data_IF_313774135328
#
_entry.id   IF_313774135328
#
_cell.length_a   1.000
_cell.length_b   1.000
_cell.length_c   1.000
_cell.angle_alpha   90.00
_cell.angle_beta   90.00
_cell.angle_gamma   90.00
#
_symmetry.space_group_name_H-M   'P 1'
#
loop_
_entity.id
_entity.type
_entity.pdbx_description
1 polymer ?
#
# COMPACT_ATOMS: atom_id res chain seq x y z
N UNK A 1 20.98 -8.97 82.73
CA UNK A 1 19.54 -8.22 82.61
C UNK A 1 19.70 -8.47 81.15
N UNK A 2 18.94 -8.63 80.39
CA UNK A 2 19.03 -8.44 78.98
C UNK A 2 17.38 -8.10 78.56
N UNK A 3 17.03 -7.85 77.72
CA UNK A 3 15.93 -7.03 77.07
C UNK A 3 15.33 -8.06 76.42
N UNK A 4 13.70 -8.07 77.04
CA UNK A 4 12.71 -8.89 76.20
C UNK A 4 12.63 -8.87 74.56
N UNK A 5 12.14 -9.36 73.60
CA UNK A 5 11.85 -9.63 72.19
C UNK A 5 10.08 -9.11 72.31
N UNK A 6 10.28 -8.53 71.04
CA UNK A 6 8.89 -7.99 70.81
C UNK A 6 7.96 -9.19 69.96
N UNK A 7 7.49 -10.00 70.36
CA UNK A 7 6.75 -11.43 69.51
C UNK A 7 5.87 -10.90 68.44
N UNK A 8 6.43 -11.05 67.15
CA UNK A 8 5.75 -11.30 65.94
C UNK A 8 3.73 -11.08 66.44
N UNK A 9 2.59 -10.07 66.06
CA UNK A 9 1.49 -10.70 65.61
C UNK A 9 1.60 -10.93 64.11
N UNK A 10 1.06 -12.30 64.07
CA UNK A 10 0.77 -12.61 62.70
C UNK A 10 -0.71 -12.04 62.05
N UNK A 11 -0.79 -11.58 60.77
CA UNK A 11 -1.89 -11.23 60.39
C UNK A 11 -2.60 -12.50 59.48
N UNK A 12 -4.10 -12.33 59.15
CA UNK A 12 -4.50 -13.45 58.88
C UNK A 12 -4.33 -13.54 57.02
N UNK A 13 -4.46 -14.67 56.25
CA UNK A 13 -4.16 -14.59 55.01
C UNK A 13 -5.09 -13.58 54.26
N UNK A 14 -4.59 -12.64 53.21
CA UNK A 14 -5.20 -12.12 52.71
C UNK A 14 -5.45 -13.25 51.36
N UNK A 15 -6.52 -13.42 51.21
CA UNK A 15 -7.26 -14.31 49.98
C UNK A 15 -7.11 -13.38 48.80
N UNK A 16 -6.02 -12.85 48.18
CA UNK A 16 -5.99 -12.73 46.64
C UNK A 16 -6.94 -13.46 45.68
N UNK A 17 -8.37 -12.73 45.73
CA UNK A 17 -9.01 -13.51 44.33
C UNK A 17 -7.87 -13.12 43.25
N UNK A 18 -7.47 -13.95 42.76
CA UNK A 18 -6.74 -13.74 41.29
C UNK A 18 -8.03 -13.26 40.06
N UNK A 19 -8.64 -12.71 39.82
CA UNK A 19 -9.68 -12.20 38.81
C UNK A 19 -8.63 -12.64 37.55
N UNK A 20 -9.17 -13.80 36.48
CA UNK A 20 -8.81 -13.95 35.75
C UNK A 20 -8.60 -12.89 34.67
N UNK A 21 -7.66 -13.30 33.92
CA UNK A 21 -8.13 -11.78 32.55
C UNK A 21 -8.74 -12.55 31.59
N UNK A 22 -10.19 -11.58 31.76
CA UNK A 22 -11.08 -11.90 30.55
C UNK A 22 -10.46 -11.79 29.31
N UNK A 23 -10.74 -13.63 28.99
CA UNK A 23 -9.61 -12.99 27.39
C UNK A 23 -11.14 -11.89 26.23
N UNK A 24 -9.82 -10.93 26.08
CA UNK A 24 -11.20 -10.17 24.78
C UNK A 24 -10.89 -11.32 23.65
N UNK A 25 -12.65 -11.72 23.40
CA UNK A 25 -12.28 -12.45 22.09
C UNK A 25 -11.59 -12.07 20.70
N UNK A 26 -11.12 -12.75 20.41
CA UNK A 26 -10.45 -12.31 19.40
C UNK A 26 -11.10 -12.15 18.36
N UNK A 27 -10.83 -10.91 17.47
CA UNK A 27 -12.07 -11.10 16.61
C UNK A 27 -12.23 -11.62 15.59
N UNK A 28 -13.72 -11.64 14.94
CA UNK A 28 -13.72 -13.16 14.05
C UNK A 28 -12.94 -13.04 12.95
N UNK A 29 -11.92 -14.13 13.15
CA UNK A 29 -10.83 -14.30 11.71
C UNK A 29 -11.49 -14.72 10.33
N UNK A 30 -12.86 -15.48 10.87
CA UNK A 30 -13.84 -15.74 9.25
C UNK A 30 -13.14 -14.97 8.47
N UNK A 31 -12.77 -15.30 7.21
CA UNK A 31 -13.11 -14.49 5.31
C UNK A 31 -14.42 -14.03 5.31
N UNK A 32 -14.25 -12.36 5.11
CA UNK A 32 -15.64 -11.70 4.56
C UNK A 32 -15.40 -12.17 3.13
N UNK A 33 -16.45 -12.10 2.57
CA UNK A 33 -17.19 -11.72 1.04
C UNK A 33 -16.28 -10.42 0.34
N UNK A 34 -15.19 -11.00 -0.77
CA UNK A 34 -14.93 -10.41 -1.15
C UNK A 34 -15.35 -9.05 -2.07
N UNK A 35 -15.70 -7.78 -2.17
CA UNK A 35 -16.37 -6.82 -2.25
C UNK A 35 -15.30 -5.54 -3.17
N UNK A 36 -15.72 -6.42 -4.14
CA UNK A 36 -14.97 -4.84 -5.38
C UNK A 36 -15.20 -3.25 -5.47
N UNK A 37 -14.87 -2.86 -4.26
CA UNK A 37 -15.14 -1.63 -3.63
C UNK A 37 -13.85 -0.56 -4.41
N UNK A 38 -14.50 0.72 -4.49
CA UNK A 38 -13.69 1.77 -5.22
C UNK A 38 -12.57 1.95 -4.01
N UNK A 39 -11.44 2.71 -4.42
CA UNK A 39 -10.18 3.34 -3.46
C UNK A 39 -11.38 3.61 -2.08
N UNK A 40 -10.14 2.59 -0.69
CA UNK A 40 -11.15 2.63 0.29
C UNK A 40 -10.89 3.77 0.55
N UNK A 41 -11.78 4.46 1.66
CA UNK A 41 -11.77 5.74 1.76
C UNK A 41 -10.77 5.83 3.30
N UNK A 42 -9.40 6.97 3.29
CA UNK A 42 -8.84 6.59 4.81
C UNK A 42 -10.05 6.32 6.28
N UNK A 43 -8.80 5.54 7.19
CA UNK A 43 -9.94 5.37 8.38
C UNK A 43 -9.68 6.28 9.03
N UNK A 44 -11.15 6.70 9.58
CA UNK A 44 -11.62 7.76 10.41
C UNK A 44 -11.30 7.66 11.60
N UNK A 45 -10.70 6.29 12.26
CA UNK A 45 -10.41 6.19 13.42
C UNK A 45 -8.94 7.42 13.69
N UNK A 46 -9.35 8.10 15.29
CA UNK A 46 -8.03 8.72 15.57
C UNK A 46 -6.57 7.92 15.46
N UNK A 47 -5.50 8.85 15.23
CA UNK A 47 -4.53 7.96 14.37
C UNK A 47 -3.18 8.97 15.20
N UNK A 48 -1.82 8.59 15.50
CA UNK A 48 -1.15 9.32 16.22
C UNK A 48 -0.42 10.55 14.85
N UNK A 49 -0.55 11.68 15.99
CA UNK A 49 -0.33 13.16 15.02
C UNK A 49 1.21 13.12 15.13
N UNK A 50 2.08 14.03 14.19
CA UNK A 50 2.89 14.46 14.29
C UNK A 50 3.54 15.40 15.73
N UNK A 51 3.78 15.26 16.64
CA UNK A 51 4.42 16.07 17.63
C UNK A 51 5.65 15.58 17.97
N UNK A 52 6.10 16.39 18.60
CA UNK A 52 7.92 16.37 18.40
C UNK A 52 8.66 15.20 17.91
N UNK A 53 8.56 15.07 16.09
CA UNK A 53 9.27 14.77 15.31
C UNK A 53 10.08 15.48 14.88
N UNK A 54 11.45 16.06 14.54
CA UNK A 54 12.17 16.86 13.84
C UNK A 54 12.35 16.44 12.34
N UNK A 55 11.34 17.29 11.32
CA UNK A 55 11.71 17.37 9.95
C UNK A 55 12.74 18.01 9.87
N UNK A 56 13.67 17.62 8.54
CA UNK A 56 15.03 18.14 8.11
C UNK A 56 15.32 17.83 6.52
N UNK A 57 14.90 18.87 5.89
CA UNK A 57 15.47 18.79 4.44
C UNK A 57 16.99 19.32 4.20
N UNK A 58 17.92 18.58 3.56
CA UNK A 58 19.04 18.72 3.46
C UNK A 58 19.01 18.52 1.87
N UNK A 59 19.59 19.39 0.73
CA UNK A 59 20.06 19.32 -0.83
C UNK A 59 21.04 19.54 -1.09
N UNK A 60 21.93 18.88 -1.58
CA UNK A 60 23.49 18.75 -1.98
C UNK A 60 23.74 19.54 -2.86
N UNK A 61 22.83 19.60 -4.20
CA UNK A 61 23.30 20.67 -5.16
C UNK A 61 22.04 21.42 -5.53
N UNK A 62 22.33 22.03 -5.43
CA UNK A 62 20.98 23.38 -6.07
C UNK A 62 21.00 23.51 -7.53
N UNK A 63 22.08 23.41 -8.52
CA UNK A 63 22.39 23.72 -9.40
C UNK A 63 22.28 22.22 -10.53
N UNK A 64 21.27 21.08 -9.84
CA UNK A 64 20.97 20.30 -11.14
C UNK A 64 19.72 20.65 -11.04
N UNK A 65 19.16 19.80 -12.14
CA UNK A 65 17.76 19.99 -12.74
C UNK A 65 16.84 18.55 -11.66
N UNK A 66 16.84 18.10 -11.35
CA UNK A 66 16.25 17.55 -10.04
C UNK A 66 15.84 18.57 -8.83
N UNK A 67 16.61 18.94 -8.52
CA UNK A 67 16.58 20.07 -7.42
C UNK A 67 15.47 21.18 -7.71
N UNK A 68 15.48 21.36 -8.81
CA UNK A 68 14.68 22.67 -9.40
C UNK A 68 13.62 21.63 -9.92
N UNK A 69 13.28 20.92 -10.43
CA UNK A 69 12.34 20.51 -10.33
C UNK A 69 11.83 19.53 -9.00
N UNK A 70 11.93 19.28 -8.24
CA UNK A 70 11.59 19.10 -7.21
C UNK A 70 10.82 20.90 -6.26
N UNK A 71 11.98 21.49 -6.11
CA UNK A 71 11.46 22.96 -5.22
C UNK A 71 10.39 23.54 -6.36
N UNK A 72 10.04 23.64 -7.90
CA UNK A 72 9.35 24.50 -8.40
C UNK A 72 7.91 23.61 -8.20
N UNK A 73 8.19 22.73 -8.09
CA UNK A 73 7.09 21.65 -8.21
C UNK A 73 6.13 21.44 -7.06
N UNK A 74 6.67 21.12 -5.89
CA UNK A 74 6.02 20.74 -4.60
C UNK A 74 6.79 21.47 -3.89
N UNK A 75 5.89 21.83 -2.12
CA UNK A 75 5.92 22.44 -1.39
C UNK A 75 6.39 20.83 -0.56
N UNK A 76 7.59 21.23 -0.10
CA UNK A 76 8.75 20.29 0.28
C UNK A 76 7.78 19.99 1.86
N UNK A 77 7.32 20.91 2.60
CA UNK A 77 6.78 21.01 3.86
C UNK A 77 5.92 19.91 3.95
N UNK A 78 4.66 20.47 3.57
CA UNK A 78 3.40 19.61 3.60
C UNK A 78 3.66 18.03 2.69
N UNK A 79 4.37 18.16 1.91
CA UNK A 79 5.08 16.63 0.98
C UNK A 79 5.02 15.83 2.26
N UNK A 80 6.60 16.61 2.99
CA UNK A 80 6.45 15.29 3.93
C UNK A 80 6.01 15.37 5.47
N UNK A 81 5.20 15.88 5.31
CA UNK A 81 3.70 16.36 6.99
C UNK A 81 2.63 15.24 6.12
N UNK A 82 2.77 15.03 4.82
CA UNK A 82 1.33 14.34 4.06
C UNK A 82 1.95 12.89 4.38
N UNK A 83 3.29 12.61 4.00
CA UNK A 83 3.89 11.87 4.00
C UNK A 83 3.60 10.87 5.82
N UNK A 84 4.15 11.40 6.59
CA UNK A 84 4.21 11.24 7.56
C UNK A 84 2.69 10.65 8.08
N UNK A 85 1.71 11.59 7.88
CA UNK A 85 0.48 11.15 8.28
C UNK A 85 -0.09 10.37 7.68
N UNK A 86 0.33 9.83 6.17
CA UNK A 86 -0.36 8.37 5.61
C UNK A 86 0.40 7.39 6.31
N UNK A 87 1.83 7.21 6.90
CA UNK A 87 2.33 6.69 7.95
C UNK A 87 1.30 6.56 8.91
N UNK A 88 1.03 7.08 9.73
CA UNK A 88 -0.08 7.21 11.18
C UNK A 88 -1.14 6.69 10.79
N UNK A 89 -1.82 7.05 9.55
CA UNK A 89 -3.17 6.87 9.10
C UNK A 89 -3.48 5.73 8.92
N UNK A 90 -2.30 4.52 8.42
CA UNK A 90 -2.91 3.49 7.27
C UNK A 90 -2.36 2.32 8.61
N UNK A 91 -1.31 2.91 9.40
CA UNK A 91 -0.54 2.08 10.14
C UNK A 91 -0.73 1.87 11.03
N UNK A 92 -1.13 3.15 12.03
CA UNK A 92 -1.61 3.10 13.68
C UNK A 92 -2.89 3.57 13.89
N UNK A 93 -3.03 3.25 14.93
CA UNK A 93 -4.15 3.94 16.38
C UNK A 93 -3.86 4.99 16.95
N UNK A 94 -4.93 5.48 17.20
CA UNK A 94 -4.06 6.59 18.38
C UNK A 94 -3.91 5.80 19.97
N UNK A 95 -3.96 4.23 20.17
CA UNK A 95 -3.42 3.23 21.09
C UNK A 95 -2.21 2.98 21.07
N UNK A 96 -1.90 3.13 19.76
CA UNK A 96 -0.87 2.30 19.09
C UNK A 96 0.20 2.73 19.10
N UNK A 97 1.94 2.00 20.05
CA UNK A 97 2.85 2.37 20.13
C UNK A 97 3.47 2.36 18.31
N UNK A 98 4.23 3.62 18.13
CA UNK A 98 5.06 4.41 17.10
C UNK A 98 6.64 3.94 17.66
N UNK A 99 7.75 3.60 16.37
CA UNK A 99 8.96 3.70 16.65
C UNK A 99 9.17 5.09 17.37
N UNK A 100 10.33 4.88 18.28
CA UNK A 100 10.94 6.27 18.49
C UNK A 100 11.39 7.04 17.63
N UNK A 101 11.38 7.32 16.71
CA UNK A 101 11.74 8.14 15.56
C UNK A 101 11.79 9.51 15.54
N UNK A 102 12.71 10.35 16.28
CA UNK A 102 12.97 11.50 16.56
C UNK A 102 13.10 12.22 15.33
N UNK A 103 13.85 12.15 14.39
CA UNK A 103 14.00 12.41 13.60
C UNK A 103 13.99 11.99 12.41
N UNK A 104 13.32 12.83 10.94
CA UNK A 104 13.55 12.06 9.44
C UNK A 104 14.31 13.43 8.68
N UNK A 105 15.65 12.92 8.07
CA UNK A 105 16.23 14.09 7.43
C UNK A 105 15.47 13.61 5.20
N UNK A 106 14.95 14.24 4.86
CA UNK A 106 15.43 14.31 3.14
C UNK A 106 16.41 14.73 2.83
N UNK A 107 16.99 13.92 2.23
CA UNK A 107 18.12 14.35 1.62
C UNK A 107 18.00 14.01 0.66
N UNK A 108 18.16 15.12 -0.40
CA UNK A 108 18.21 15.46 -2.10
C UNK A 108 19.63 15.22 -2.70
N UNK A 109 20.45 14.43 -3.57
CA UNK A 109 21.51 14.13 -4.05
C UNK A 109 21.61 12.97 -5.13
N UNK A 110 22.67 13.66 -5.90
CA UNK A 110 22.75 12.68 -6.91
C UNK A 110 23.03 11.49 -6.47
N UNK A 111 22.51 10.62 -7.25
CA UNK A 111 22.84 9.22 -7.17
C UNK A 111 22.45 8.41 -8.23
N UNK A 112 22.63 6.75 -7.96
CA UNK A 112 21.58 5.74 -8.70
C UNK A 112 20.44 5.25 -7.95
N UNK A 113 19.77 4.52 -8.61
CA UNK A 113 18.51 4.07 -8.02
C UNK A 113 17.51 5.17 -7.85
N UNK A 114 16.29 5.42 -7.12
CA UNK A 114 15.35 5.97 -7.03
C UNK A 114 15.37 6.83 -5.54
N UNK A 115 15.29 5.95 -4.47
CA UNK A 115 15.62 6.24 -3.26
C UNK A 115 15.63 4.96 -1.95
N UNK A 116 16.48 5.56 -1.07
CA UNK A 116 16.61 4.44 -0.09
C UNK A 116 16.49 5.41 1.64
N UNK A 117 15.93 4.25 2.75
CA UNK A 117 16.09 4.80 4.10
C UNK A 117 17.38 4.31 5.03
N UNK A 118 17.63 5.02 5.63
CA UNK A 118 18.84 4.50 6.53
C UNK A 118 18.95 5.18 8.15
N UNK A 119 19.39 4.60 8.73
CA UNK A 119 19.17 5.02 10.46
C UNK A 119 20.74 5.81 10.09
N UNK A 120 20.89 7.24 11.11
CA UNK A 120 22.37 7.51 11.08
C UNK A 120 22.65 6.70 11.96
N UNK A 121 24.56 7.36 11.69
CA UNK A 121 25.65 6.59 12.94
C UNK A 121 25.43 7.20 14.55
N UNK A 122 24.61 7.93 14.45
CA UNK A 122 24.22 7.97 15.91
C UNK A 122 23.23 7.08 16.62
N UNK A 123 22.35 6.97 16.02
CA UNK A 123 21.37 6.06 16.72
C UNK A 123 20.06 6.14 15.71
N UNK A 124 19.27 4.46 15.79
CA UNK A 124 18.47 4.42 14.88
C UNK A 124 17.11 5.07 15.08
N UNK A 125 17.42 6.27 15.75
CA UNK A 125 15.88 6.82 15.93
C UNK A 125 16.19 8.29 15.20
N UNK A 126 17.66 8.34 14.46
CA UNK A 126 17.42 9.60 13.64
C UNK A 126 17.22 8.59 11.85
N UNK A 127 16.29 8.95 11.46
CA UNK A 127 16.16 8.18 10.04
C UNK A 127 16.63 9.56 9.03
N UNK A 128 17.21 8.79 7.79
CA UNK A 128 17.53 9.61 6.52
C UNK A 128 16.92 8.59 5.21
N UNK A 129 16.15 9.94 4.44
CA UNK A 129 15.60 9.26 3.62
C UNK A 129 16.97 9.59 2.26
N UNK A 130 16.70 9.01 1.21
CA UNK A 130 17.78 9.46 0.53
C UNK A 130 16.98 9.52 -0.56
N UNK A 131 16.89 10.77 -1.90
CA UNK A 131 16.15 10.74 -3.06
C UNK A 131 17.23 11.14 -4.04
N UNK A 132 17.23 10.51 -4.81
CA UNK A 132 17.91 10.70 -6.27
C UNK A 132 17.63 12.13 -7.00
N UNK A 133 18.43 13.30 -7.49
CA UNK A 133 17.90 14.33 -8.28
C UNK A 133 18.36 13.78 -9.57
N UNK A 134 18.63 12.49 -9.69
CA UNK A 134 18.78 12.44 -11.25
C UNK A 134 17.70 11.52 -11.84
N UNK A 135 16.96 11.14 -10.36
CA UNK A 135 15.92 10.31 -10.97
C UNK A 135 14.90 11.66 -11.20
N UNK A 136 14.72 12.30 -9.95
CA UNK A 136 13.50 13.57 -9.97
C UNK A 136 13.73 14.08 -11.69
N UNK A 137 14.35 14.43 -12.06
CA UNK A 137 14.93 15.05 -13.34
C UNK A 137 14.68 14.36 -14.37
N UNK A 138 14.08 12.74 -14.54
CA UNK A 138 14.03 12.10 -15.35
C UNK A 138 12.01 11.97 -15.18
N UNK A 139 11.15 12.17 -14.05
CA UNK A 139 9.80 12.06 -13.64
C UNK A 139 9.15 13.39 -14.71
N UNK A 140 8.33 12.63 -15.44
CA UNK A 140 7.36 13.37 -16.67
C UNK A 140 6.62 14.62 -15.72
N UNK A 141 6.44 15.54 -15.97
CA UNK A 141 5.74 17.06 -15.65
C UNK A 141 4.62 16.53 -14.79
N UNK A 142 4.04 15.64 -15.54
CA UNK A 142 2.19 15.71 -15.34
C UNK A 142 2.07 14.55 -14.25
N UNK A 143 3.49 13.75 -13.91
CA UNK A 143 3.15 13.15 -12.86
C UNK A 143 4.31 13.55 -11.53
N UNK A 144 5.05 14.42 -11.77
CA UNK A 144 6.22 14.62 -10.51
C UNK A 144 5.59 14.88 -9.38
N UNK A 145 4.75 15.81 -9.25
CA UNK A 145 3.91 15.72 -7.66
C UNK A 145 3.74 14.84 -7.26
N UNK A 146 3.03 13.71 -7.85
CA UNK A 146 2.29 12.35 -7.32
C UNK A 146 3.54 11.41 -7.38
N UNK A 147 4.70 11.76 -8.44
CA UNK A 147 5.56 10.31 -8.00
C UNK A 147 6.56 10.88 -6.72
N UNK A 148 7.10 12.35 -6.62
CA UNK A 148 7.96 12.84 -5.52
C UNK A 148 7.05 12.15 -4.00
N UNK A 149 5.90 12.89 -4.21
CA UNK A 149 4.99 12.40 -2.67
C UNK A 149 5.05 10.70 -2.58
N UNK A 150 4.84 10.05 -3.69
CA UNK A 150 4.88 8.59 -3.98
C UNK A 150 5.86 8.18 -3.08
N UNK A 151 7.14 8.34 -3.31
CA UNK A 151 8.13 8.18 -3.38
C UNK A 151 8.71 7.92 -1.83
N UNK A 152 8.72 9.61 -1.57
CA UNK A 152 8.82 9.98 -0.26
C UNK A 152 7.93 9.30 1.15
N UNK A 153 6.19 8.87 0.46
CA UNK A 153 5.64 8.21 1.07
C UNK A 153 6.08 6.41 1.39
N UNK A 154 6.90 6.18 0.35
CA UNK A 154 7.01 4.64 0.56
C UNK A 154 8.36 4.86 1.44
N UNK A 155 9.47 5.35 1.35
CA UNK A 155 10.63 5.54 2.03
C UNK A 155 10.25 6.38 3.67
N UNK A 156 8.88 7.31 3.80
CA UNK A 156 8.33 7.29 4.91
C UNK A 156 8.39 6.09 5.63
N UNK A 157 7.58 5.06 5.26
CA UNK A 157 6.88 4.46 5.86
C UNK A 157 8.19 3.60 6.37
N UNK A 158 9.41 3.06 5.76
CA UNK A 158 10.24 3.01 6.86
C UNK A 158 10.87 3.13 7.73
N UNK A 159 10.59 4.63 7.84
CA UNK A 159 11.02 5.31 9.34
C UNK A 159 10.24 5.15 10.57
N UNK A 160 8.74 4.10 9.91
CA UNK A 160 7.82 4.40 11.24
C UNK A 160 7.42 3.16 11.13
N UNK A 161 7.60 2.07 10.16
CA UNK A 161 7.11 0.71 10.70
C UNK A 161 7.88 -0.25 11.39
N UNK A 162 7.63 -1.55 12.23
CA UNK A 162 8.37 -2.12 12.53
C UNK A 162 8.78 -3.65 11.56
N UNK A 163 9.63 -4.14 11.69
CA UNK A 163 10.55 -5.26 11.06
C UNK A 163 10.57 -6.83 11.61
N UNK A 164 9.98 -6.44 12.84
CA UNK A 164 10.27 -8.12 13.36
C UNK A 164 11.40 -8.18 13.96
N UNK A 165 11.90 -7.64 14.77
CA UNK A 165 13.59 -7.19 15.31
C UNK A 165 14.45 -7.91 14.21
N UNK A 166 14.57 -7.14 12.95
CA UNK A 166 15.03 -7.77 11.87
C UNK A 166 14.67 -8.61 10.99
N UNK A 167 13.92 -9.33 11.16
CA UNK A 167 13.27 -10.82 10.82
C UNK A 167 12.63 -10.86 10.30
N UNK A 168 11.78 -9.89 9.60
CA UNK A 168 10.99 -9.73 8.65
C UNK A 168 11.06 -10.08 7.65
N UNK A 169 10.71 -10.68 6.70
CA UNK A 169 11.04 -10.51 4.68
C UNK A 169 11.25 -9.72 4.21
N UNK A 170 12.39 -9.08 3.59
CA UNK A 170 12.52 -7.92 2.92
C UNK A 170 11.17 -7.52 1.95
N UNK A 171 10.34 -8.24 1.24
CA UNK A 171 9.50 -8.63 0.51
C UNK A 171 7.90 -7.83 1.16
N UNK A 172 7.78 -8.49 2.65
CA UNK A 172 6.78 -8.07 3.21
C UNK A 172 6.98 -6.62 4.06
N UNK A 173 8.40 -6.31 4.20
CA UNK A 173 8.68 -4.80 5.01
C UNK A 173 8.54 -4.03 3.54
N UNK A 174 8.87 -4.30 2.25
CA UNK A 174 8.63 -3.33 1.21
C UNK A 174 7.43 -3.09 0.62
N UNK A 175 6.83 -4.36 0.53
CA UNK A 175 5.21 -4.65 0.45
C UNK A 175 4.38 -3.79 0.92
N UNK A 176 4.75 -3.39 2.32
CA UNK A 176 4.14 -2.56 3.23
C UNK A 176 3.81 -1.33 3.10
N UNK A 177 5.03 -1.27 2.45
CA UNK A 177 5.49 0.78 1.82
C UNK A 177 4.50 0.82 0.71
N UNK A 178 4.64 -0.05 -0.29
CA UNK A 178 4.03 0.02 -1.19
C UNK A 178 2.55 0.06 -1.13
N UNK A 179 2.11 -0.47 -0.37
CA UNK A 179 0.60 -1.01 0.16
C UNK A 179 0.01 0.42 0.84
N UNK A 180 1.10 1.28 1.88
CA UNK A 180 0.57 2.48 2.13
C UNK A 180 0.75 3.09 1.25
N UNK A 181 1.32 3.72 0.17
CA UNK A 181 1.71 3.92 -1.42
C UNK A 181 -0.11 4.05 -1.91
N UNK A 182 -0.04 2.85 -2.19
CA UNK A 182 -1.53 2.19 -2.77
C UNK A 182 -2.49 2.93 -2.68
N UNK A 183 -2.45 2.97 -1.12
CA UNK A 183 -3.76 3.48 0.00
C UNK A 183 -3.75 5.24 0.46
N UNK A 184 -2.37 5.20 -0.29
CA UNK A 184 -2.70 7.06 -0.55
C UNK A 184 -3.10 7.61 -1.94
N UNK A 185 -2.91 6.89 -2.61
CA UNK A 185 -3.61 6.88 -3.69
C UNK A 185 -2.19 7.39 -4.77
N UNK A 186 -1.15 7.20 -4.76
CA UNK A 186 -0.19 7.46 -4.99
C UNK A 186 0.28 6.23 -6.01
N UNK A 187 -0.26 5.29 -5.76
CA UNK A 187 0.22 4.10 -7.28
C UNK A 187 0.66 4.71 -8.38
N UNK A 188 1.73 4.59 -8.90
CA UNK A 188 2.19 4.49 -10.34
C UNK A 188 0.86 3.57 -11.14
N UNK A 189 0.73 4.39 -12.79
CA UNK A 189 0.00 3.74 -13.38
C UNK A 189 0.29 2.40 -13.84
N UNK A 190 1.64 1.96 -13.85
CA UNK A 190 2.12 0.91 -14.39
C UNK A 190 2.24 -0.23 -13.47
N UNK A 191 1.75 -0.28 -12.27
CA UNK A 191 1.25 -0.84 -11.32
C UNK A 191 0.14 -2.05 -11.60
N UNK A 192 0.50 -3.56 -11.33
CA UNK A 192 -0.61 -3.89 -11.50
C UNK A 192 -0.86 -5.46 -10.63
N UNK A 193 -2.03 -5.77 -10.73
CA UNK A 193 -1.87 -7.02 -9.58
C UNK A 193 -1.71 -8.00 -10.82
N UNK A 194 -0.67 -8.87 -9.37
CA UNK A 194 -0.64 -10.14 -10.66
C UNK A 194 0.10 -10.93 -9.40
N UNK A 195 -0.46 -12.60 -9.58
CA UNK A 195 0.40 -13.57 -8.15
C UNK A 195 1.02 -14.85 -9.10
N UNK A 196 2.15 -14.20 -10.06
CA UNK A 196 3.26 -14.93 -10.19
C UNK A 196 4.23 -14.87 -9.01
N UNK A 197 5.43 -15.68 -9.37
CA UNK A 197 6.15 -15.80 -8.41
C UNK A 197 5.84 -15.95 -6.90
N UNK A 198 6.05 -15.00 -5.74
CA UNK A 198 6.12 -14.96 -4.36
C UNK A 198 5.54 -14.17 -3.63
N UNK A 199 4.58 -14.53 -2.77
CA UNK A 199 4.35 -13.43 -2.30
C UNK A 199 4.59 -12.87 -1.38
N UNK A 200 6.32 -12.70 -0.98
CA UNK A 200 7.53 -11.90 -0.77
C UNK A 200 8.30 -11.26 -1.60
N UNK A 201 7.75 -11.09 -3.02
CA UNK A 201 8.47 -10.59 -3.91
C UNK A 201 8.77 -9.06 -3.81
N UNK A 202 7.99 -8.55 -2.88
CA UNK A 202 8.10 -6.66 -2.46
C UNK A 202 7.20 -5.71 -3.42
N UNK A 203 7.57 -4.56 -3.53
CA UNK A 203 7.19 -3.98 -3.59
C UNK A 203 5.39 -3.89 -4.43
N UNK A 204 4.92 -3.74 -5.55
CA UNK A 204 3.73 -3.69 -5.95
C UNK A 204 2.83 -4.70 -5.68
N UNK A 205 4.11 -5.74 -5.83
CA UNK A 205 3.19 -7.24 -5.95
C UNK A 205 2.98 -7.81 -4.57
N UNK A 206 3.94 -7.59 -3.52
CA UNK A 206 3.14 -7.81 -2.42
C UNK A 206 1.76 -7.21 -1.41
N UNK A 207 2.21 -5.50 -2.32
CA UNK A 207 1.32 -4.38 -1.64
C UNK A 207 0.26 -4.93 -2.31
N UNK A 208 -0.24 -5.12 -3.21
CA UNK A 208 -1.37 -5.90 -4.10
C UNK A 208 -1.73 -7.10 -3.00
N UNK A 209 -1.27 -7.71 -2.79
CA UNK A 209 -1.50 -9.07 -1.98
C UNK A 209 -2.26 -8.59 -0.60
N UNK A 210 -1.56 -7.95 -0.26
CA UNK A 210 -1.76 -6.93 0.90
C UNK A 210 -3.18 -6.20 1.47
N UNK A 211 -3.00 -5.52 0.09
CA UNK A 211 -4.54 -5.14 -0.12
C UNK A 211 -5.56 -6.02 -0.07
N UNK A 212 -5.51 -7.24 -0.57
CA UNK A 212 -6.22 -8.58 -0.76
C UNK A 212 -6.37 -8.89 0.78
N UNK A 213 -5.82 -8.80 1.57
CA UNK A 213 -6.02 -9.50 2.82
C UNK A 213 -6.59 -8.08 3.62
N UNK A 214 -6.50 -6.73 3.30
CA UNK A 214 -7.41 -5.81 3.66
C UNK A 214 -8.54 -6.00 3.87
N UNK A 215 -9.22 -6.29 2.07
CA UNK A 215 -10.86 -6.70 1.78
C UNK A 215 -11.08 -7.70 2.52
N UNK A 216 -10.42 -9.10 2.82
CA UNK A 216 -10.94 -10.43 2.65
C UNK A 216 -10.93 -10.53 4.17
N UNK A 217 -10.09 -10.11 5.47
CA UNK A 217 -10.06 -9.65 6.82
C UNK A 217 -9.98 -8.62 7.22
N UNK A 218 -10.65 -7.93 6.39
CA UNK A 218 -11.75 -6.09 7.20
C UNK A 218 -10.54 -5.49 7.76
N UNK A 219 -10.99 -3.55 7.46
CA UNK A 219 -10.10 -2.61 7.85
C UNK A 219 -8.88 -2.96 9.20
N UNK A 220 -7.66 -2.62 8.81
CA UNK A 220 -6.54 -2.64 10.00
C UNK A 220 -6.16 -3.89 9.71
N UNK A 221 -6.27 -5.19 8.80
CA UNK A 221 -5.39 -6.17 8.57
C UNK A 221 -4.06 -5.90 8.21
N UNK A 222 -3.20 -4.94 7.51
CA UNK A 222 -2.45 -4.75 7.34
C UNK A 222 -1.40 -3.71 8.37
N UNK A 223 -2.72 -3.22 9.38
CA UNK A 223 -1.96 -2.17 10.74
C UNK A 223 -1.93 -3.85 11.47
N UNK A 224 -2.82 -4.74 11.80
CA UNK A 224 -2.33 -5.95 12.67
C UNK A 224 -1.01 -6.37 12.45
N UNK A 225 -0.85 -6.64 10.81
CA UNK A 225 0.57 -7.16 10.58
C UNK A 225 1.82 -6.31 10.50
N UNK A 226 1.86 -4.82 11.07
CA UNK A 226 2.91 -4.01 11.29
C UNK A 226 2.97 -4.14 12.96
N UNK A 227 1.58 -4.02 14.05
CA UNK A 227 1.57 -3.97 14.70
C UNK A 227 2.35 -5.72 15.86
N UNK A 228 2.11 -6.83 15.26
CA UNK A 228 2.76 -8.08 15.63
C UNK A 228 4.14 -7.78 14.95
N UNK A 229 4.74 -7.52 14.14
CA UNK A 229 5.81 -7.22 13.62
C UNK A 229 6.43 -6.26 14.96
N UNK A 230 6.09 -5.68 15.63
CA UNK A 230 6.20 -4.42 16.57
C UNK A 230 6.33 -5.46 17.70
N UNK A 231 5.99 -6.18 17.98
CA UNK A 231 5.43 -7.40 19.28
C UNK A 231 6.69 -8.37 19.07
N UNK A 232 7.39 -9.31 18.05
CA UNK A 232 7.41 -10.54 17.69
C UNK A 232 8.27 -10.70 16.55
N UNK A 233 10.01 -11.22 17.38
CA UNK A 233 10.27 -11.48 16.20
C UNK A 233 9.74 -12.39 14.55
N UNK A 234 9.60 -12.24 13.37
CA UNK A 234 8.53 -12.61 12.36
C UNK A 234 9.35 -14.62 12.03
N UNK A 235 8.22 -15.60 12.27
CA UNK A 235 7.82 -16.78 11.91
C UNK A 235 7.04 -16.69 11.19
N UNK A 236 7.24 -17.60 9.97
CA UNK A 236 5.85 -17.43 8.96
C UNK A 236 4.93 -18.12 9.54
N UNK A 237 4.79 -19.42 9.80
CA UNK A 237 3.78 -20.13 10.14
C UNK A 237 2.74 -19.60 11.08
N UNK A 238 3.84 -19.26 12.38
CA UNK A 238 2.71 -19.02 13.30
C UNK A 238 2.36 -17.18 12.70
N UNK A 239 3.21 -16.36 12.69
CA UNK A 239 2.63 -14.88 12.25
C UNK A 239 1.40 -15.31 11.65
N UNK A 240 1.61 -15.56 10.32
CA UNK A 240 0.56 -15.97 9.47
C UNK A 240 -0.98 -16.28 10.09
N UNK A 241 -0.87 -17.70 11.01
CA UNK A 241 -2.20 -18.23 11.58
C UNK A 241 -2.43 -17.76 12.31
N UNK A 242 -1.71 -16.56 13.17
CA UNK A 242 -2.13 -15.73 14.69
C UNK A 242 -2.84 -14.86 13.94
N UNK A 243 -2.58 -14.34 12.79
CA UNK A 243 -3.30 -12.64 12.52
C UNK A 243 -4.31 -13.40 11.64
N UNK A 244 -4.29 -14.20 10.59
CA UNK A 244 -5.66 -14.96 9.86
C UNK A 244 -5.96 -16.35 9.76
N UNK A 245 -5.82 -17.24 10.69
CA UNK A 245 -5.87 -18.19 10.77
C UNK A 245 -5.56 -19.10 9.50
N UNK A 246 -4.61 -18.84 8.60
CA UNK A 246 -4.39 -19.47 7.49
C UNK A 246 -2.86 -19.68 7.47
N UNK A 247 -2.21 -20.04 6.79
CA UNK A 247 -0.88 -20.08 6.27
C UNK A 247 -0.77 -19.23 4.97
N UNK A 248 0.18 -18.36 4.83
CA UNK A 248 0.54 -17.39 3.68
C UNK A 248 0.76 -18.04 2.17
N UNK A 249 0.72 -19.39 2.52
CA UNK A 249 1.03 -20.11 0.93
C UNK A 249 -0.72 -20.11 0.54
N UNK A 250 -1.54 -20.59 1.40
CA UNK A 250 -2.84 -20.36 1.20
C UNK A 250 -3.62 -19.35 0.81
N UNK A 251 -2.80 -17.71 1.55
CA UNK A 251 -3.47 -16.81 1.57
C UNK A 251 -3.47 -15.96 0.01
N UNK A 252 -2.04 -16.39 -0.42
CA UNK A 252 -1.47 -16.13 -1.58
C UNK A 252 -2.32 -16.89 -3.10
N UNK A 253 -2.49 -18.48 -2.61
CA UNK A 253 -3.25 -19.36 -3.53
C UNK A 253 -4.79 -18.94 -3.43
N UNK A 254 -5.09 -17.77 -2.41
CA UNK A 254 -6.34 -17.46 -2.69
C UNK A 254 -6.47 -16.06 -3.55
N UNK A 255 -5.88 -15.47 -2.88
CA UNK A 255 -4.99 -14.26 -4.01
C UNK A 255 -4.87 -14.68 -5.64
N UNK A 256 -4.44 -15.39 -5.86
CA UNK A 256 -4.34 -16.19 -7.40
C UNK A 256 -5.30 -16.93 -7.97
N UNK A 257 -6.37 -17.35 -7.09
CA UNK A 257 -7.52 -17.20 -7.33
C UNK A 257 -8.95 -16.31 -7.97
N UNK A 258 -8.67 -15.41 -6.73
CA UNK A 258 -9.43 -14.21 -7.00
C UNK A 258 -9.23 -13.21 -8.82
N UNK A 259 -7.66 -13.21 -8.60
CA UNK A 259 -7.64 -12.23 -9.83
C UNK A 259 -7.67 -13.21 -11.16
N UNK A 260 -7.66 -14.38 -11.35
CA UNK A 260 -8.19 -15.45 -12.44
C UNK A 260 -9.78 -15.28 -12.33
N UNK A 261 -10.77 -15.04 -11.24
CA UNK A 261 -12.05 -15.32 -11.36
C UNK A 261 -12.95 -13.77 -11.75
N UNK A 262 -11.80 -12.66 -11.48
CA UNK A 262 -11.88 -11.19 -11.92
C UNK A 262 -12.06 -11.17 -13.29
N UNK A 263 -10.29 -11.61 -14.10
CA UNK A 263 -10.55 -11.28 -15.02
C UNK A 263 -11.55 -12.12 -16.08
N UNK A 264 -12.04 -13.89 -15.53
CA UNK A 264 -12.99 -14.32 -16.31
C UNK A 264 -14.69 -13.11 -16.32
N UNK A 265 -14.77 -12.42 -15.64
CA UNK A 265 -15.80 -11.85 -14.87
C UNK A 265 -15.69 -10.78 -16.75
N UNK A 266 -15.06 -10.00 -16.45
CA UNK A 266 -14.45 -8.86 -17.35
C UNK A 266 -14.69 -9.31 -18.35
N UNK A 267 -13.80 -10.45 -18.98
CA UNK A 267 -14.58 -11.11 -20.11
C UNK A 267 -15.58 -11.38 -20.53
N UNK A 268 -16.91 -12.00 -19.53
CA UNK A 268 -17.68 -12.36 -19.69
C UNK A 268 -18.55 -11.18 -20.24
N UNK A 269 -18.13 -9.92 -19.35
CA UNK A 269 -19.26 -8.67 -19.50
C UNK A 269 -19.10 -7.65 -21.18
N UNK A 270 -17.69 -8.42 -21.57
CA UNK A 270 -17.39 -7.79 -22.85
C UNK A 270 -18.04 -8.57 -24.11
N UNK A 271 -18.55 -9.83 -23.86
CA UNK A 271 -19.27 -10.51 -24.88
C UNK A 271 -20.97 -9.94 -24.82
N UNK A 272 -21.31 -9.97 -23.51
CA UNK A 272 -22.86 -9.26 -23.70
C UNK A 272 -23.57 -8.66 -24.36
N UNK A 273 -22.49 -7.37 -24.80
CA UNK A 273 -22.56 -6.21 -25.54
C UNK A 273 -22.64 -6.13 -26.69
N UNK A 274 -22.42 -7.57 -27.37
CA UNK A 274 -22.33 -7.50 -28.68
C UNK A 274 -22.84 -8.44 -29.49
N UNK A 275 -24.41 -8.64 -29.79
CA UNK A 275 -25.44 -9.08 -30.35
C UNK A 275 -26.50 -8.11 -30.58
N UNK A 276 -27.21 -7.52 -31.26
CA UNK A 276 -28.34 -6.67 -32.02
C UNK A 276 -28.96 -7.82 -33.19
N UNK A 277 -30.14 -8.53 -32.44
CA UNK A 277 -30.71 -9.10 -33.62
C UNK A 277 -31.49 -7.83 -34.38
N UNK A 278 -31.77 -7.42 -35.74
CA UNK A 278 -32.64 -6.96 -36.67
C UNK A 278 -33.11 -7.56 -37.13
N UNK A 279 -34.41 -7.79 -36.89
CA UNK A 279 -35.40 -8.55 -37.20
C UNK A 279 -36.75 -7.35 -38.04
N UNK A 280 -37.04 -7.48 -39.14
CA UNK A 280 -38.37 -7.03 -40.06
C UNK A 280 -38.99 -5.92 -40.70
N UNK A 281 -39.13 -6.46 -41.74
CA UNK A 281 -39.77 -5.74 -42.67
C UNK A 281 -40.85 -3.98 -42.47
N UNK A 282 -40.96 -3.24 -43.62
CA UNK A 282 -41.68 -3.09 -44.60
C UNK A 282 -41.24 -2.41 -46.02
N UNK A 283 -42.13 -2.39 -46.54
CA UNK A 283 -42.35 -2.25 -48.13
C UNK A 283 -41.99 -0.38 -48.49
N UNK A 284 -41.97 -0.33 -49.87
CA UNK A 284 -42.60 0.28 -50.37
C UNK A 284 -42.05 0.32 -52.01
N UNK A 285 -42.85 0.55 -53.06
CA UNK A 285 -42.43 -0.15 -54.37
C UNK A 285 -42.15 1.59 -55.32
N UNK A 286 -41.48 0.98 -56.65
CA UNK A 286 -40.88 1.67 -57.40
C UNK A 286 -41.31 3.27 -58.37
N UNK A 287 -40.53 3.65 -59.05
CA UNK A 287 -40.51 3.29 -60.35
C UNK A 287 -39.50 3.57 -61.49
N UNK A 288 -39.19 2.66 -62.30
CA UNK A 288 -38.82 3.02 -63.69
C UNK A 288 -37.33 3.65 -63.85
N UNK A 289 -36.53 3.82 -65.27
CA UNK A 289 -36.67 2.99 -66.26
C UNK A 289 -35.00 2.79 -66.90
N UNK A 290 -34.50 1.79 -67.56
CA UNK A 290 -33.92 1.23 -68.55
C UNK A 290 -32.95 2.45 -69.54
N UNK A 291 -31.59 1.80 -69.82
CA UNK A 291 -31.31 1.54 -71.36
C UNK A 291 -29.88 1.75 -70.74
N UNK A 292 -29.45 0.02 -71.02
CA UNK A 292 -28.83 -0.66 -72.68
C UNK A 292 -28.03 0.28 -72.96
N UNK A 293 -26.84 -0.14 -73.47
CA UNK A 293 -25.39 -0.23 -74.26
C UNK A 293 -25.69 -1.60 -75.27
N UNK A 294 -25.71 -1.05 -76.35
CA UNK A 294 -25.33 -2.07 -77.62
C UNK A 294 -24.71 -1.57 -78.46
N UNK A 295 -23.82 -2.33 -79.16
CA UNK A 295 -22.53 -1.68 -79.67
C UNK A 295 -22.86 -1.84 -81.29
N UNK A 296 -22.25 -0.48 -81.93
CA UNK A 296 -22.05 -0.50 -83.47
C UNK A 296 -21.84 0.58 -84.28
N UNK A 297 -20.57 0.85 -84.25
CA UNK A 297 -19.72 1.90 -85.05
C UNK A 297 -20.07 3.23 -85.86
N UNK A 298 -18.54 3.64 -86.55
CA UNK A 298 -18.69 5.20 -87.06
C UNK A 298 -17.76 5.82 -86.88
N UNK A 299 -16.52 5.29 -87.51
CA UNK A 299 -15.10 6.47 -87.95
C UNK A 299 -14.81 7.77 -87.48
N UNK A 300 -13.45 7.90 -87.25
CA UNK A 300 -12.76 8.66 -88.33
C UNK A 300 -12.31 10.20 -87.35
N UNK A 301 -10.56 9.94 -87.32
CA UNK A 301 -10.15 11.33 -87.66
C UNK A 301 -10.73 12.92 -86.69
N UNK A 302 -9.42 13.21 -85.99
CA UNK A 302 -7.98 13.62 -85.79
C UNK A 302 -7.48 14.06 -84.99
#
# INVERSE_FOLDING_TARGET
>A
MSSPQPQSRLLPPVILMVSSPTATPLADQSPLPIQSNPPAKPPRDPHPRIKHIRLVLKISDLSCQGARNLISTVNVITTVEEAVGSVFRWLYTAESTVPGTRSVTLVLRSMGGIAYTTGKDIDDDHKEIHFSTDYIAKISPERMKDEILGVICHEMVHCFQFDGCHTSPSGLTEGIADWVRLRSGLSPPSWKKSADGNWDDGYEHTGYFLEYLEQRFGEGSVRRINEMLGKTSYEEEIFWKDLFGHRVTELWKDYGRMLKEDSATDDIVIVENGESLDGDASSLTPPESVKTDDTGAGEGVV
#
